data_IF_141974513942
#
_entry.id   IF_141974513942
#
_cell.length_a   1.000
_cell.length_b   1.000
_cell.length_c   1.000
_cell.angle_alpha   90.00
_cell.angle_beta   90.00
_cell.angle_gamma   90.00
#
_symmetry.space_group_name_H-M   'P 1'
#
loop_
_entity.id
_entity.type
_entity.pdbx_description
1 polymer ?
#
# COMPACT_ATOMS: atom_id res chain seq x y z
N UNK A 1 32.98 -73.50 -41.97
CA UNK A 1 31.41 -74.32 -40.89
C UNK A 1 30.54 -73.48 -40.34
N UNK A 2 29.32 -73.87 -41.37
CA UNK A 2 27.58 -73.67 -40.88
C UNK A 2 27.27 -72.63 -39.74
N UNK A 3 26.04 -72.04 -39.64
CA UNK A 3 25.00 -72.09 -40.97
C UNK A 3 24.24 -70.89 -40.28
N UNK A 4 23.34 -70.21 -40.49
CA UNK A 4 21.80 -69.91 -40.07
C UNK A 4 21.58 -69.01 -39.76
N UNK A 5 20.60 -67.84 -40.33
CA UNK A 5 19.55 -67.14 -39.92
C UNK A 5 18.44 -67.85 -39.12
N UNK A 6 18.07 -67.38 -38.29
CA UNK A 6 16.53 -67.54 -38.15
C UNK A 6 16.04 -65.85 -37.77
N UNK A 7 14.83 -66.08 -38.82
CA UNK A 7 14.13 -65.09 -38.44
C UNK A 7 12.96 -65.10 -37.47
N UNK A 8 12.53 -64.15 -36.73
CA UNK A 8 11.23 -64.73 -35.64
C UNK A 8 10.27 -63.55 -36.17
N UNK A 9 9.13 -64.09 -36.65
CA UNK A 9 8.36 -63.89 -37.02
C UNK A 9 7.41 -63.19 -35.40
N UNK A 10 6.82 -61.60 -35.14
CA UNK A 10 5.83 -61.49 -34.50
C UNK A 10 4.82 -61.00 -34.90
N UNK A 11 3.74 -61.56 -35.02
CA UNK A 11 2.36 -61.17 -35.44
C UNK A 11 1.61 -60.52 -34.49
N UNK A 12 1.08 -59.12 -35.02
CA UNK A 12 -0.06 -58.18 -34.85
C UNK A 12 -0.74 -58.67 -33.88
N UNK A 13 -0.92 -57.78 -32.80
CA UNK A 13 -2.32 -57.43 -32.11
C UNK A 13 -2.70 -56.19 -31.73
N UNK A 14 -3.75 -55.40 -32.47
CA UNK A 14 -4.34 -54.23 -32.46
C UNK A 14 -5.91 -54.63 -31.06
N UNK A 15 -5.49 -54.11 -30.32
CA UNK A 15 -6.63 -53.77 -29.22
C UNK A 15 -7.23 -52.45 -28.93
N UNK A 16 -8.15 -52.21 -29.37
CA UNK A 16 -8.82 -50.74 -29.05
C UNK A 16 -9.37 -50.65 -27.56
N UNK A 17 -9.19 -49.52 -26.84
CA UNK A 17 -9.82 -49.70 -25.21
C UNK A 17 -10.13 -47.93 -25.34
N UNK A 18 -11.00 -47.72 -25.69
CA UNK A 18 -11.57 -46.46 -25.37
C UNK A 18 -11.78 -46.20 -23.70
N UNK A 19 -10.91 -45.58 -22.67
CA UNK A 19 -11.38 -45.00 -21.86
C UNK A 19 -12.03 -43.33 -21.66
N UNK A 20 -13.05 -43.37 -21.86
CA UNK A 20 -13.79 -41.85 -21.50
C UNK A 20 -13.52 -41.51 -20.02
N UNK A 21 -12.54 -40.75 -20.05
CA UNK A 21 -12.10 -40.02 -18.91
C UNK A 21 -13.55 -39.07 -18.80
N UNK A 22 -14.47 -39.86 -17.82
CA UNK A 22 -15.39 -38.04 -17.47
C UNK A 22 -14.49 -37.36 -16.49
N UNK A 23 -13.93 -36.82 -16.75
CA UNK A 23 -13.27 -35.38 -16.17
C UNK A 23 -14.59 -34.65 -15.55
N UNK A 24 -15.03 -35.12 -14.01
CA UNK A 24 -15.22 -34.80 -12.92
C UNK A 24 -14.81 -32.90 -13.02
N UNK A 25 -15.84 -32.35 -13.52
CA UNK A 25 -15.48 -31.03 -13.43
C UNK A 25 -15.43 -30.45 -11.83
N UNK A 26 -15.10 -30.70 -11.05
CA UNK A 26 -14.41 -30.38 -9.64
C UNK A 26 -13.51 -28.84 -9.82
N UNK A 27 -14.53 -28.21 -10.27
CA UNK A 27 -13.88 -26.42 -10.43
C UNK A 27 -12.87 -27.04 -8.71
N UNK A 28 -12.07 -26.68 -8.73
CA UNK A 28 -11.47 -26.22 -8.06
C UNK A 28 -11.66 -24.80 -7.59
N UNK A 29 -11.63 -24.03 -6.03
CA UNK A 29 -11.73 -22.94 -5.91
C UNK A 29 -10.95 -22.54 -6.93
N UNK A 30 -11.22 -21.37 -7.68
CA UNK A 30 -10.33 -20.02 -8.06
C UNK A 30 -9.66 -19.36 -7.69
N UNK A 31 -8.82 -19.67 -7.18
CA UNK A 31 -8.13 -18.37 -6.00
C UNK A 31 -8.35 -17.24 -6.48
N UNK A 32 -9.03 -16.43 -5.62
CA UNK A 32 -9.40 -15.32 -5.81
C UNK A 32 -8.82 -13.92 -6.21
N UNK A 33 -7.99 -14.39 -7.47
CA UNK A 33 -6.45 -13.11 -7.54
C UNK A 33 -6.93 -12.23 -7.97
N UNK A 34 -7.86 -11.54 -8.26
CA UNK A 34 -8.67 -10.37 -8.88
C UNK A 34 -9.08 -9.84 -7.81
N UNK A 35 -9.45 -9.61 -6.32
CA UNK A 35 -10.00 -8.86 -5.68
C UNK A 35 -8.80 -7.81 -5.30
N UNK A 36 -8.65 -6.77 -5.59
CA UNK A 36 -7.50 -5.36 -5.12
C UNK A 36 -7.75 -5.04 -4.30
N UNK A 37 -6.65 -4.77 -3.15
CA UNK A 37 -7.36 -4.42 -1.63
C UNK A 37 -8.04 -3.36 -2.23
N UNK A 38 -9.34 -3.15 -0.75
CA UNK A 38 -10.11 -1.94 -1.27
C UNK A 38 -9.70 -1.24 0.10
N UNK A 39 -9.59 0.17 0.89
CA UNK A 39 -10.01 0.98 1.67
C UNK A 39 -11.23 0.14 2.11
N UNK A 40 -10.62 -0.27 3.75
CA UNK A 40 -11.87 -0.23 4.96
C UNK A 40 -12.91 0.33 4.79
N UNK A 41 -14.44 0.58 5.00
CA UNK A 41 -15.25 1.12 5.39
C UNK A 41 -14.94 1.84 6.65
N UNK A 42 -15.30 2.58 6.62
CA UNK A 42 -15.34 3.79 7.82
C UNK A 42 -13.87 3.75 8.67
N UNK A 43 -12.88 3.64 8.10
CA UNK A 43 -11.22 3.79 8.37
C UNK A 43 -10.54 4.97 8.08
N UNK A 44 -11.00 5.65 9.43
CA UNK A 44 -10.68 7.08 9.73
C UNK A 44 -9.15 6.95 10.36
N UNK A 45 -8.38 7.62 9.88
CA UNK A 45 -7.22 7.85 10.55
C UNK A 45 -7.42 8.93 11.55
N UNK A 46 -6.96 9.10 12.79
CA UNK A 46 -6.89 10.04 14.07
C UNK A 46 -5.16 11.12 14.14
N UNK A 47 -5.33 12.37 13.49
CA UNK A 47 -4.23 12.95 13.82
C UNK A 47 -4.45 14.06 15.03
N UNK A 48 -3.39 14.21 15.89
CA UNK A 48 -2.97 14.42 17.16
C UNK A 48 -1.69 15.15 17.08
N UNK A 49 -2.25 16.77 18.21
CA UNK A 49 -0.92 17.47 17.90
C UNK A 49 -0.87 18.30 17.01
N UNK A 50 -1.35 18.36 16.45
CA UNK A 50 -0.98 19.13 14.88
C UNK A 50 -0.46 20.17 14.80
N UNK A 51 0.36 20.65 14.85
CA UNK A 51 1.34 22.06 14.33
C UNK A 51 1.81 22.35 12.88
N UNK A 52 1.52 23.16 12.46
CA UNK A 52 2.31 23.66 10.96
C UNK A 52 2.26 24.76 10.99
N UNK A 53 3.23 25.37 10.01
CA UNK A 53 3.75 26.96 9.91
C UNK A 53 4.87 26.84 9.38
N UNK A 54 4.73 28.50 8.51
CA UNK A 54 5.58 28.80 7.62
C UNK A 54 6.35 29.85 7.87
N UNK A 55 8.12 29.47 7.44
CA UNK A 55 8.93 30.69 7.71
C UNK A 55 9.65 30.87 6.32
N UNK A 56 10.53 31.78 6.20
CA UNK A 56 11.37 32.40 5.45
C UNK A 56 11.99 30.90 4.45
N UNK A 57 11.57 30.08 5.25
CA UNK A 57 12.97 28.89 4.37
C UNK A 57 11.71 28.10 4.06
N UNK A 58 10.55 28.44 4.21
CA UNK A 58 9.79 27.12 3.81
C UNK A 58 8.41 26.78 4.93
N UNK A 59 7.68 25.95 4.65
CA UNK A 59 6.49 25.40 5.71
C UNK A 59 6.93 24.27 6.19
N UNK A 60 6.24 23.63 7.41
CA UNK A 60 6.85 22.39 8.07
C UNK A 60 5.40 22.02 8.92
N UNK A 61 5.61 20.76 8.99
CA UNK A 61 4.57 19.48 9.89
C UNK A 61 4.93 19.25 11.10
N UNK A 62 4.26 18.89 12.17
CA UNK A 62 4.82 18.21 13.15
C UNK A 62 3.37 17.80 13.75
N UNK A 63 3.13 16.15 13.73
CA UNK A 63 2.11 15.61 13.88
C UNK A 63 1.72 14.22 14.70
N UNK A 64 0.88 13.94 15.78
CA UNK A 64 0.89 12.04 16.06
C UNK A 64 -0.28 11.67 14.98
N UNK A 65 -0.40 10.82 14.32
CA UNK A 65 -1.51 9.67 13.48
C UNK A 65 -1.61 8.25 14.17
N UNK A 66 -2.56 8.19 14.02
CA UNK A 66 -3.12 6.68 14.60
C UNK A 66 -4.21 5.82 13.54
N UNK A 67 -3.91 5.35 12.82
CA UNK A 67 -4.58 4.38 12.08
C UNK A 67 -5.15 2.90 12.48
N UNK A 68 -6.41 3.17 12.52
CA UNK A 68 -7.15 1.78 13.48
C UNK A 68 -7.15 0.28 13.19
N UNK A 69 -6.47 -0.30 13.81
CA UNK A 69 -6.30 -2.23 13.15
C UNK A 69 -7.87 -2.36 12.60
N UNK A 70 -7.85 -3.01 11.43
CA UNK A 70 -9.32 -3.50 10.99
C UNK A 70 -9.54 -5.25 11.40
N UNK A 71 -9.57 -5.83 11.96
CA UNK A 71 -10.10 -7.06 12.36
C UNK A 71 -9.59 -8.11 11.13
N UNK A 72 -8.68 -8.82 10.77
CA UNK A 72 -8.34 -9.81 9.51
C UNK A 72 -8.35 -9.35 8.23
N UNK A 73 -7.83 -7.90 8.57
CA UNK A 73 -7.36 -6.82 7.31
C UNK A 73 -6.14 -6.31 7.40
N UNK A 74 -6.23 -5.09 7.81
CA UNK A 74 -5.12 -4.14 8.60
C UNK A 74 -4.54 -4.24 9.61
N UNK A 75 -3.42 -4.39 9.95
CA UNK A 75 -2.62 -4.13 11.62
C UNK A 75 -2.46 -2.72 11.83
N UNK A 76 -3.00 -1.90 12.58
CA UNK A 76 -2.86 -0.58 13.04
C UNK A 76 -1.79 0.03 13.47
N UNK A 77 -1.56 1.02 13.68
CA UNK A 77 -0.20 1.76 13.43
C UNK A 77 -0.58 3.45 14.12
N UNK A 78 0.90 3.53 14.73
CA UNK A 78 1.08 5.28 15.71
C UNK A 78 1.70 5.78 15.13
N UNK A 79 2.32 6.49 14.33
CA UNK A 79 3.76 7.09 13.89
C UNK A 79 3.44 8.84 14.30
N UNK A 80 4.86 9.29 14.61
CA UNK A 80 4.97 10.61 14.63
C UNK A 80 5.20 11.07 13.30
N UNK A 81 5.05 12.42 12.48
CA UNK A 81 5.02 12.57 11.43
C UNK A 81 5.70 13.77 11.43
N UNK A 82 6.63 14.37 10.96
CA UNK A 82 7.57 15.53 11.35
C UNK A 82 7.99 15.53 9.78
N UNK A 83 8.18 17.17 8.73
CA UNK A 83 9.02 17.31 8.34
C UNK A 83 8.63 18.54 7.72
N UNK A 84 9.42 19.16 6.78
CA UNK A 84 9.29 20.23 5.53
C UNK A 84 9.03 20.28 4.43
N UNK A 85 9.20 21.08 3.99
CA UNK A 85 9.22 21.48 1.74
C UNK A 85 9.98 21.09 2.13
N UNK A 86 10.82 20.42 1.51
CA UNK A 86 11.71 19.69 0.56
C UNK A 86 12.52 20.63 -0.67
N UNK A 87 11.81 20.96 -1.69
CA UNK A 87 11.98 21.92 -2.37
C UNK A 87 11.21 23.37 -2.52
N UNK A 88 11.97 24.40 -2.83
CA UNK A 88 11.01 25.82 -2.64
C UNK A 88 10.01 25.62 -3.55
N UNK A 89 8.77 25.32 -3.31
CA UNK A 89 7.49 25.43 -4.30
C UNK A 89 6.83 23.86 -4.89
N UNK A 90 7.93 23.45 -5.46
CA UNK A 90 7.61 21.60 -6.27
C UNK A 90 8.30 21.21 -6.12
N UNK A 91 7.76 19.53 -6.11
CA UNK A 91 8.66 18.61 -6.19
C UNK A 91 8.89 18.02 -4.44
N UNK A 92 8.02 18.08 -3.57
CA UNK A 92 7.56 17.56 -2.36
C UNK A 92 7.08 15.85 -2.25
N UNK A 93 8.33 15.50 -1.58
CA UNK A 93 8.38 14.08 -1.14
C UNK A 93 7.95 13.45 0.10
N UNK A 94 7.77 11.94 -0.33
CA UNK A 94 7.27 11.88 1.25
C UNK A 94 8.21 11.65 2.14
N UNK A 95 7.80 11.81 3.21
CA UNK A 95 8.76 12.05 4.53
C UNK A 95 8.29 10.34 5.16
N UNK A 96 9.35 9.96 5.27
CA UNK A 96 8.91 8.75 6.70
C UNK A 96 8.57 9.15 8.40
N UNK A 97 7.69 8.82 8.66
CA UNK A 97 7.25 8.91 9.73
C UNK A 97 8.03 7.85 10.92
N UNK A 98 8.00 8.62 12.15
CA UNK A 98 8.44 7.39 13.44
C UNK A 98 7.58 6.47 13.78
N UNK A 99 7.54 5.42 13.95
CA UNK A 99 6.85 4.53 14.46
C UNK A 99 7.14 4.63 15.96
N UNK A 100 5.86 4.96 16.59
CA UNK A 100 5.58 5.14 17.81
C UNK A 100 5.01 3.84 18.34
N UNK A 101 3.96 2.88 18.06
CA UNK A 101 3.28 1.90 18.51
C UNK A 101 2.63 0.89 17.39
N UNK A 102 2.03 -0.37 17.42
CA UNK A 102 1.62 -1.09 16.70
C UNK A 102 1.91 -1.94 15.51
N UNK A 103 2.08 -2.55 14.54
CA UNK A 103 2.93 -3.37 13.54
C UNK A 103 3.40 -2.60 12.55
N UNK A 104 4.61 -3.38 12.10
CA UNK A 104 5.79 -2.38 11.38
C UNK A 104 5.49 -2.08 10.20
N UNK A 105 4.04 -1.66 9.87
CA UNK A 105 3.31 -0.59 8.59
C UNK A 105 4.53 0.47 8.48
N UNK A 106 4.36 0.78 7.44
CA UNK A 106 5.13 2.08 7.30
C UNK A 106 4.36 3.79 7.48
N UNK A 107 4.72 4.72 8.16
CA UNK A 107 3.67 5.52 7.47
C UNK A 107 4.38 6.69 6.91
N UNK A 108 4.42 7.10 5.88
CA UNK A 108 4.53 8.78 5.55
C UNK A 108 3.73 9.74 5.48
N UNK A 109 4.55 11.62 5.19
CA UNK A 109 3.50 12.64 5.26
C UNK A 109 4.83 13.45 4.19
N UNK A 110 3.63 14.35 3.58
CA UNK A 110 3.97 15.29 3.14
C UNK A 110 3.46 16.75 2.95
N UNK A 111 3.72 17.92 2.46
CA UNK A 111 2.79 18.96 2.24
C UNK A 111 2.87 18.64 0.99
N UNK A 112 1.71 19.25 0.25
CA UNK A 112 1.10 19.56 -0.78
C UNK A 112 1.77 20.08 -1.70
N UNK A 113 2.21 20.35 -3.15
CA UNK A 113 3.22 21.67 -4.13
C UNK A 113 2.15 22.73 -3.21
N UNK A 114 2.74 23.54 -3.70
CA UNK A 114 2.51 24.87 -3.95
C UNK A 114 1.47 25.21 -5.16
N UNK A 115 0.60 26.03 -5.33
CA UNK A 115 -0.21 25.95 -6.51
C UNK A 115 0.00 27.10 -7.23
N UNK A 116 0.96 28.49 -6.96
CA UNK A 116 1.45 29.58 -7.83
C UNK A 116 3.13 28.97 -7.88
N UNK A 117 3.65 29.64 -8.77
CA UNK A 117 5.38 29.73 -9.02
C UNK A 117 5.51 31.31 -8.33
N UNK A 118 4.97 31.84 -7.58
CA UNK A 118 5.31 33.18 -7.22
C UNK A 118 6.13 33.32 -6.20
N UNK A 119 5.69 31.93 -5.21
CA UNK A 119 6.16 31.55 -3.90
C UNK A 119 5.38 32.22 -3.02
N UNK A 120 4.14 33.24 -3.24
CA UNK A 120 3.37 33.82 -1.90
C UNK A 120 2.31 32.97 -1.56
N UNK A 121 2.08 32.03 -2.01
CA UNK A 121 1.14 30.73 -1.34
C UNK A 121 2.00 29.64 -0.75
N UNK A 122 0.67 28.93 0.30
CA UNK A 122 1.31 28.17 0.99
C UNK A 122 0.54 26.52 0.60
N UNK A 123 1.38 25.19 0.69
CA UNK A 123 1.13 24.06 1.03
C UNK A 123 -0.58 24.36 1.51
N UNK A 124 -1.26 23.99 0.55
CA UNK A 124 -2.85 23.57 0.79
C UNK A 124 -3.40 22.33 1.87
N UNK A 125 -2.48 21.41 1.41
CA UNK A 125 -3.09 19.82 2.34
C UNK A 125 -1.71 19.35 2.60
N UNK A 126 -2.35 18.40 3.64
CA UNK A 126 -1.10 17.36 4.31
C UNK A 126 -1.85 16.00 3.29
N UNK A 127 -0.55 15.23 2.83
CA UNK A 127 -0.91 14.24 2.62
C UNK A 127 -0.23 13.07 3.61
N UNK A 128 -0.95 11.68 3.79
CA UNK A 128 -0.66 11.19 4.55
C UNK A 128 -1.03 9.52 3.67
N UNK A 129 0.27 8.70 3.73
CA UNK A 129 0.46 7.16 3.18
C UNK A 129 0.71 6.92 4.21
N UNK A 130 -0.23 5.27 3.89
CA UNK A 130 0.03 4.04 5.07
C UNK A 130 0.58 3.29 4.00
N UNK A 131 1.41 2.55 4.23
CA UNK A 131 2.09 1.60 3.54
C UNK A 131 1.73 -0.07 4.51
N UNK A 132 0.74 -0.40 3.50
CA UNK A 132 0.86 -1.97 4.29
C UNK A 132 1.93 -2.91 3.80
N UNK A 133 2.68 -2.78 4.63
CA UNK A 133 3.59 -4.40 3.93
C UNK A 133 2.91 -5.98 4.93
N UNK A 134 3.08 -6.68 3.74
CA UNK A 134 2.90 -8.21 3.79
C UNK A 134 4.54 -8.71 3.85
N UNK A 135 4.99 -9.26 4.75
CA UNK A 135 6.34 -9.51 5.75
C UNK A 135 7.10 -10.62 4.72
N UNK A 136 8.26 -10.54 4.31
CA UNK A 136 8.64 -11.01 3.24
C UNK A 136 8.98 -12.32 2.49
N UNK A 137 7.80 -13.06 2.89
CA UNK A 137 7.40 -14.47 2.60
C UNK A 137 5.83 -14.56 2.23
N UNK A 138 4.97 -13.61 1.96
CA UNK A 138 3.95 -13.85 1.29
C UNK A 138 3.65 -13.04 -0.42
N UNK A 139 3.20 -14.07 -0.96
CA UNK A 139 2.97 -13.62 -2.59
C UNK A 139 2.16 -12.29 -3.07
N UNK A 140 2.16 -11.57 -2.08
CA UNK A 140 0.86 -10.66 -2.26
C UNK A 140 1.73 -9.10 -2.20
N UNK A 141 0.90 -7.93 -3.40
CA UNK A 141 1.93 -7.09 -3.28
C UNK A 141 1.81 -6.11 -2.12
N UNK A 142 2.47 -5.79 -1.58
CA UNK A 142 2.04 -4.31 -0.94
C UNK A 142 1.35 -3.02 -1.29
N UNK A 143 0.59 -2.64 -0.23
CA UNK A 143 -0.26 -1.35 -0.64
C UNK A 143 -0.47 -0.18 -0.35
N UNK A 144 -0.39 1.30 -0.95
CA UNK A 144 -0.26 2.18 -0.33
C UNK A 144 -1.65 2.18 -0.25
N UNK A 145 -2.22 2.68 0.98
CA UNK A 145 -3.19 3.87 1.33
C UNK A 145 -2.70 5.15 0.92
N UNK A 146 -3.36 5.94 0.53
CA UNK A 146 -3.27 7.91 0.95
C UNK A 146 -4.93 8.23 0.89
N UNK A 147 -4.82 9.37 2.04
CA UNK A 147 -5.86 10.08 2.21
C UNK A 147 -4.61 11.63 2.41
N UNK A 148 -5.76 13.01 2.89
CA UNK A 148 -5.34 14.40 2.81
C UNK A 148 -6.26 14.67 3.44
N UNK A 149 -5.70 16.26 4.14
CA UNK A 149 -6.59 17.06 4.88
C UNK A 149 -5.83 18.36 4.34
N UNK A 150 -7.13 19.65 4.57
CA UNK A 150 -6.54 20.58 4.57
C UNK A 150 -5.73 21.11 5.32
N UNK A 151 -4.02 21.58 5.32
CA UNK A 151 -3.69 22.19 6.39
C UNK A 151 -3.68 23.45 6.96
N UNK A 152 -3.77 23.08 8.27
CA UNK A 152 -4.22 24.07 9.51
C UNK A 152 -2.93 24.73 9.81
N UNK A 153 -2.44 26.02 9.60
CA UNK A 153 -1.47 26.78 9.76
C UNK A 153 -1.53 27.58 11.25
N UNK A 154 -1.02 26.78 12.63
CA UNK A 154 -1.56 27.22 13.73
C UNK A 154 0.09 27.05 14.59
N UNK A 155 1.04 27.17 14.16
CA UNK A 155 2.25 27.32 14.44
C UNK A 155 2.30 28.58 15.74
N UNK A 156 1.38 29.45 16.07
CA UNK A 156 1.44 30.40 16.59
C UNK A 156 -0.06 30.39 17.77
N UNK A 157 -0.80 29.63 17.19
CA UNK A 157 -2.26 29.25 18.53
C UNK A 157 -1.83 28.29 18.70
N UNK A 158 -2.21 28.11 20.17
CA UNK A 158 -2.57 26.87 21.21
C UNK A 158 -4.30 27.07 21.41
N UNK A 159 -5.06 25.82 21.29
CA UNK A 159 -4.45 24.60 22.01
C UNK A 159 -3.93 24.06 20.45
N UNK A 160 -2.86 22.89 20.50
CA UNK A 160 -2.68 22.54 19.07
C UNK A 160 -4.33 21.76 18.68
N UNK A 161 -3.98 21.10 17.35
CA UNK A 161 -5.31 20.80 16.27
C UNK A 161 -5.45 19.66 16.44
N UNK A 162 -6.81 18.91 16.15
CA UNK A 162 -6.88 17.40 16.45
C UNK A 162 -7.86 17.28 15.10
N UNK A 163 -7.80 16.79 14.20
CA UNK A 163 -8.76 16.26 13.16
C UNK A 163 -8.37 14.68 12.32
N UNK A 164 -9.24 14.41 11.62
CA UNK A 164 -9.35 13.34 10.97
C UNK A 164 -9.39 13.36 9.69
N UNK A 165 -8.73 12.01 9.11
CA UNK A 165 -7.72 11.88 7.01
C UNK A 165 -9.06 10.67 7.08
N UNK A 166 -9.57 10.77 6.39
CA UNK A 166 -10.12 9.47 5.18
C UNK A 166 -9.59 9.48 4.17
N UNK A 167 -8.60 8.14 3.81
CA UNK A 167 -7.92 7.51 2.89
C UNK A 167 -8.64 8.00 1.47
N UNK A 168 -8.57 7.74 0.71
CA UNK A 168 -9.35 8.08 -0.63
C UNK A 168 -8.97 7.05 -1.95
N UNK A 169 -7.37 7.04 -1.64
CA UNK A 169 -6.84 6.41 -2.82
C UNK A 169 -6.15 4.71 -2.17
N UNK A 170 -6.11 3.86 -2.97
CA UNK A 170 -5.30 2.47 -2.62
C UNK A 170 -4.36 2.43 -3.98
N UNK A 171 -3.17 1.95 -4.05
CA UNK A 171 -2.40 1.35 -4.72
C UNK A 171 -1.34 0.48 -4.47
N UNK A 172 -1.36 -0.82 -5.30
CA UNK A 172 -0.49 -1.82 -5.10
C UNK A 172 1.02 -1.14 -5.53
N UNK A 173 1.74 -1.61 -4.61
CA UNK A 173 3.10 -1.15 -4.64
C UNK A 173 3.73 -2.43 -5.81
N UNK A 174 4.22 -1.97 -7.03
CA UNK A 174 4.68 -3.21 -7.81
C UNK A 174 5.82 -3.16 -7.13
N UNK A 175 6.55 -4.93 -7.13
CA UNK A 175 7.90 -5.49 -6.75
C UNK A 175 8.85 -4.78 -8.20
#
# INVERSE_FOLDING_TARGET
MYLSYKMVSFTTLLALSGAALASSSCKAPEPDQKKGMEIPGNWTWQVTGWEAGCARQGCYYDFNVTMPSVPGKVGGVKAHCQGNENWFRKGNTYKGCQLLDGVNNRVSAKLSERTSDSGTDFPTEILVSFEFGKGPFLPNPSYNFTGSHKTIYNAAVEPLQNFTIVPTTVTAVPY
#
